data_IF_368840808568
#
_entry.id   IF_368840808568
#
_cell.length_a   1.000
_cell.length_b   1.000
_cell.length_c   1.000
_cell.angle_alpha   90.00
_cell.angle_beta   90.00
_cell.angle_gamma   90.00
#
_symmetry.space_group_name_H-M   'P 1'
#
loop_
_entity.id
_entity.type
_entity.pdbx_description
1 polymer ?
#
# COMPACT_ATOMS: atom_id res chain seq x y z
N UNK A 1 -7.46 11.55 -10.44
CA UNK A 1 -8.32 11.41 -9.08
C UNK A 1 -7.26 12.22 -8.32
N UNK A 2 -8.40 12.86 -7.84
CA UNK A 2 -8.35 13.67 -6.53
C UNK A 2 -7.98 12.53 -5.04
N UNK A 3 -7.16 13.08 -4.10
CA UNK A 3 -7.85 12.02 -2.71
C UNK A 3 -7.49 13.62 -1.66
N UNK A 4 -8.34 13.36 -0.44
CA UNK A 4 -8.38 14.01 0.59
C UNK A 4 -8.28 13.20 1.81
N UNK A 5 -7.74 13.78 2.27
CA UNK A 5 -7.30 13.51 3.54
C UNK A 5 -8.32 13.73 4.40
N UNK A 6 -8.70 12.45 5.52
CA UNK A 6 -9.65 12.16 6.27
C UNK A 6 -9.60 12.28 7.78
N UNK A 7 -8.68 11.83 8.41
CA UNK A 7 -8.36 12.00 9.39
C UNK A 7 -6.80 10.89 9.81
N UNK A 8 -6.11 11.16 11.09
CA UNK A 8 -5.17 9.93 11.60
C UNK A 8 -5.88 9.50 12.27
N UNK A 9 -6.06 8.00 12.61
CA UNK A 9 -6.66 7.74 13.73
C UNK A 9 -5.55 6.86 14.92
N UNK A 10 -5.42 7.37 15.72
CA UNK A 10 -4.59 6.49 16.69
C UNK A 10 -5.60 5.10 17.62
N UNK A 11 -6.65 5.53 17.92
CA UNK A 11 -7.37 4.24 18.46
C UNK A 11 -8.69 3.85 17.49
N UNK A 12 -9.30 2.99 18.02
CA UNK A 12 -10.57 2.28 16.57
C UNK A 12 -11.61 3.47 16.88
N UNK A 13 -11.46 3.97 17.88
CA UNK A 13 -12.87 5.12 18.25
C UNK A 13 -12.69 5.99 17.42
N UNK A 14 -11.88 6.69 16.83
CA UNK A 14 -11.29 7.73 15.86
C UNK A 14 -11.22 7.03 14.31
N UNK A 15 -11.85 5.89 14.00
CA UNK A 15 -12.43 5.25 12.65
C UNK A 15 -13.41 6.22 12.23
N UNK A 16 -13.36 6.42 10.93
CA UNK A 16 -14.52 6.89 9.67
C UNK A 16 -15.55 6.14 9.78
N UNK A 17 -16.97 6.35 9.59
CA UNK A 17 -17.86 5.38 9.54
C UNK A 17 -17.21 4.81 8.39
N UNK A 18 -18.00 3.58 8.62
CA UNK A 18 -18.03 2.43 7.33
C UNK A 18 -18.90 2.72 6.50
N UNK A 19 -18.65 3.47 5.60
CA UNK A 19 -19.70 4.28 4.57
C UNK A 19 -19.11 3.64 3.18
N UNK A 20 -17.92 3.72 2.93
CA UNK A 20 -17.79 3.15 1.41
C UNK A 20 -16.09 2.51 1.54
N UNK A 21 -16.12 1.45 0.76
CA UNK A 21 -15.14 0.05 0.21
C UNK A 21 -13.73 1.06 0.82
N UNK A 22 -13.08 0.15 1.45
CA UNK A 22 -11.66 0.52 1.72
C UNK A 22 -10.59 -0.19 1.14
N UNK A 23 -9.07 0.66 1.20
CA UNK A 23 -8.42 -0.32 0.53
C UNK A 23 -7.02 0.16 1.47
N UNK A 24 -6.16 -0.82 2.01
CA UNK A 24 -5.27 -1.01 2.82
C UNK A 24 -3.91 -0.94 1.99
N UNK A 25 -2.87 -0.25 2.33
CA UNK A 25 -2.04 -0.17 1.92
C UNK A 25 -0.70 -0.38 3.05
N UNK A 26 -0.25 -1.92 2.81
CA UNK A 26 0.84 -2.60 3.79
C UNK A 26 2.17 -3.02 3.42
N UNK A 27 2.93 -2.58 3.89
CA UNK A 27 4.51 -2.62 3.74
C UNK A 27 5.30 -2.04 4.74
N UNK A 28 7.22 -2.02 4.67
CA UNK A 28 8.26 -2.32 5.40
C UNK A 28 8.00 -0.63 5.08
N UNK A 29 8.99 -0.16 6.09
CA UNK A 29 9.26 0.99 6.02
C UNK A 29 10.58 1.52 4.84
N UNK A 30 10.04 2.38 4.15
CA UNK A 30 10.86 2.70 2.32
C UNK A 30 10.59 1.45 1.85
N UNK A 31 9.61 1.39 1.46
CA UNK A 31 9.36 -0.20 0.96
C UNK A 31 8.98 0.87 -0.80
N UNK A 32 8.18 2.54 0.20
CA UNK A 32 7.85 2.88 -1.57
C UNK A 32 6.43 2.98 -1.20
N UNK A 33 5.89 2.57 -0.19
CA UNK A 33 4.04 2.75 -0.37
C UNK A 33 3.43 4.31 0.17
N UNK A 34 3.89 5.33 0.28
CA UNK A 34 3.88 7.09 0.16
C UNK A 34 4.10 7.54 -1.21
N UNK A 35 4.96 6.90 -2.16
CA UNK A 35 5.07 7.25 -3.41
C UNK A 35 4.46 6.80 -4.30
N UNK A 36 3.68 5.23 -3.93
CA UNK A 36 3.23 4.41 -4.80
C UNK A 36 1.43 4.99 -4.69
N UNK A 37 1.58 5.46 -3.40
CA UNK A 37 -0.26 6.01 -2.90
C UNK A 37 -0.24 7.59 -4.07
N UNK A 38 1.12 8.61 -3.55
CA UNK A 38 1.10 9.56 -4.60
C UNK A 38 0.90 9.52 -6.36
N UNK A 39 1.09 8.05 -6.74
CA UNK A 39 0.78 7.80 -8.18
C UNK A 39 -0.32 7.66 -8.35
N UNK A 40 -0.87 6.87 -7.88
CA UNK A 40 -2.34 6.42 -7.30
C UNK A 40 -3.41 7.38 -7.69
N UNK A 41 -3.13 8.40 -6.79
CA UNK A 41 -3.71 9.39 -7.07
C UNK A 41 -3.56 10.69 -7.58
N UNK A 42 -2.41 11.02 -7.95
CA UNK A 42 -1.69 11.73 -9.18
C UNK A 42 -1.92 11.47 -10.55
N UNK A 43 -2.32 10.44 -10.64
CA UNK A 43 -2.26 10.11 -12.20
C UNK A 43 -3.17 10.39 -12.98
N UNK A 44 -3.42 11.83 -13.17
CA UNK A 44 -3.51 12.57 -14.44
C UNK A 44 -2.38 12.18 -15.26
N UNK A 45 -2.77 11.52 -16.19
CA UNK A 45 -1.58 11.14 -17.03
C UNK A 45 -2.11 12.43 -18.19
N UNK A 46 -1.27 13.71 -17.79
CA UNK A 46 -1.20 14.70 -19.06
C UNK A 46 -0.26 14.53 -19.89
N UNK A 47 -0.30 13.87 -20.89
CA UNK A 47 0.28 13.69 -21.90
C UNK A 47 0.79 14.92 -22.40
N UNK A 48 2.20 15.32 -22.13
CA UNK A 48 2.53 16.24 -22.67
C UNK A 48 3.65 15.75 -23.37
N UNK A 49 3.65 16.02 -24.46
CA UNK A 49 4.47 15.58 -25.60
C UNK A 49 6.00 16.84 -24.80
N UNK A 50 7.09 16.33 -24.77
CA UNK A 50 8.22 16.36 -24.28
C UNK A 50 8.57 16.15 -23.50
N UNK A 51 9.68 15.03 -22.53
CA UNK A 51 10.33 14.77 -21.99
C UNK A 51 10.45 15.68 -20.41
N UNK A 52 10.34 14.82 -19.15
CA UNK A 52 10.36 15.16 -18.34
C UNK A 52 8.49 15.35 -17.57
N UNK A 53 8.10 14.62 -17.21
CA UNK A 53 6.71 14.81 -16.38
C UNK A 53 7.28 15.39 -15.27
N UNK A 54 6.98 16.49 -15.40
CA UNK A 54 6.94 17.58 -13.43
C UNK A 54 5.18 16.99 -13.01
N UNK A 55 5.32 15.92 -11.99
CA UNK A 55 4.09 15.42 -11.73
C UNK A 55 3.83 17.06 -9.91
N UNK A 56 2.95 17.11 -11.01
CA UNK A 56 2.06 18.42 -10.22
C UNK A 56 1.71 18.07 -8.73
N UNK A 57 2.21 18.29 -8.09
CA UNK A 57 2.55 18.21 -6.76
C UNK A 57 0.80 19.12 -5.96
N UNK A 58 -0.32 19.27 -6.78
CA UNK A 58 -1.60 19.43 -6.45
C UNK A 58 -2.41 18.12 -5.67
N UNK A 59 -1.39 17.49 -5.11
CA UNK A 59 -2.85 16.22 -4.51
C UNK A 59 -1.89 16.02 -3.32
N UNK A 60 -2.83 15.42 -1.69
CA UNK A 60 -2.14 15.07 -0.62
C UNK A 60 -0.96 14.36 -0.82
N UNK A 61 -0.01 14.96 -0.29
CA UNK A 61 1.57 14.53 -0.34
C UNK A 61 1.26 13.73 0.97
N UNK A 62 1.21 12.21 0.37
CA UNK A 62 1.14 11.03 1.53
C UNK A 62 2.71 11.04 2.11
N UNK A 63 2.66 11.81 3.53
CA UNK A 63 4.33 11.79 4.02
C UNK A 63 4.49 10.81 4.93
N UNK A 64 5.38 10.11 4.64
CA UNK A 64 6.00 9.15 5.47
C UNK A 64 5.84 9.94 6.82
N UNK A 65 5.70 8.79 7.57
CA UNK A 65 5.87 9.80 8.88
C UNK A 65 6.80 9.45 9.53
N UNK A 66 7.88 10.95 10.12
CA UNK A 66 9.24 10.59 10.23
C UNK A 66 9.47 9.63 11.43
N UNK A 67 10.40 9.18 11.69
CA UNK A 67 10.77 8.26 12.74
C UNK A 67 10.68 9.11 14.13
N UNK A 68 9.80 8.22 14.89
CA UNK A 68 9.11 8.46 16.44
C UNK A 68 8.11 9.00 16.71
N UNK A 69 7.28 9.37 15.51
CA UNK A 69 5.86 9.61 15.93
C UNK A 69 4.91 8.29 15.97
N UNK A 70 3.87 8.73 16.68
CA UNK A 70 2.93 7.95 17.17
C UNK A 70 2.35 7.21 15.70
N UNK A 71 2.08 6.07 15.36
CA UNK A 71 2.12 5.49 14.33
C UNK A 71 0.48 5.24 14.22
N UNK A 72 -0.09 6.32 13.11
CA UNK A 72 -1.49 6.22 13.24
C UNK A 72 -1.88 5.48 11.95
N UNK A 73 -2.91 5.21 11.63
CA UNK A 73 -3.55 4.81 10.86
C UNK A 73 -4.63 6.17 9.75
N UNK A 74 -3.78 6.31 8.94
CA UNK A 74 -4.15 7.59 7.71
C UNK A 74 -5.48 7.10 7.04
N UNK A 75 -6.61 7.65 6.68
CA UNK A 75 -7.41 7.71 6.25
C UNK A 75 -8.05 8.70 5.11
N UNK A 76 -7.69 7.83 3.73
CA UNK A 76 -7.94 9.09 2.46
C UNK A 76 -9.32 8.65 2.01
N UNK A 77 -10.09 9.90 1.23
CA UNK A 77 -11.34 9.28 0.32
C UNK A 77 -10.48 9.98 -0.82
N UNK A 78 -10.90 8.98 -1.66
CA UNK A 78 -10.76 8.73 -3.32
C UNK A 78 -11.13 9.35 -4.20
N UNK A 79 -11.46 9.96 -5.51
CA UNK A 79 -11.97 10.02 -6.46
C UNK A 79 -12.52 8.57 -6.99
N UNK A 80 -14.42 8.63 -7.08
CA UNK A 80 -14.02 7.25 -7.51
C UNK A 80 -14.88 6.36 -6.46
N UNK A 81 -15.69 6.92 -5.38
CA UNK A 81 -15.99 6.22 -3.92
C UNK A 81 -15.41 5.12 -3.56
N UNK A 82 -13.85 5.12 -3.28
CA UNK A 82 -13.22 4.70 -2.39
C UNK A 82 -12.46 5.14 -1.55
N UNK A 83 -11.69 4.72 -0.19
CA UNK A 83 -11.23 5.48 1.07
C UNK A 83 -9.54 4.20 0.98
N UNK A 84 -8.73 4.83 0.53
CA UNK A 84 -7.41 4.60 0.71
C UNK A 84 -6.91 4.93 2.35
N UNK A 85 -6.64 3.16 3.09
CA UNK A 85 -5.79 3.80 4.21
C UNK A 85 -4.62 3.34 4.11
N UNK A 86 -3.86 4.29 4.51
CA UNK A 86 -2.18 4.07 4.49
C UNK A 86 -2.13 3.29 6.08
N UNK A 87 -2.02 1.90 6.01
CA UNK A 87 -1.43 1.34 7.82
C UNK A 87 0.36 2.09 7.67
N UNK A 88 0.57 2.09 8.98
CA UNK A 88 2.07 2.48 9.91
C UNK A 88 3.09 0.92 9.00
N UNK A 89 4.61 1.89 8.51
CA UNK A 89 4.96 0.76 7.99
C UNK A 89 5.65 0.11 8.74
N UNK A 90 5.98 -1.45 8.89
CA UNK A 90 6.33 -2.44 9.63
C UNK A 90 7.80 -2.36 9.31
N UNK A 91 8.55 -3.06 10.74
CA UNK A 91 10.05 -3.75 10.58
C UNK A 91 10.91 -2.61 10.86
N UNK A 92 10.35 -1.47 10.94
CA UNK A 92 11.39 -0.55 12.26
C UNK A 92 12.19 -0.50 13.26
N UNK A 93 13.49 -1.15 12.59
CA UNK A 93 14.82 -1.74 13.66
C UNK A 93 15.10 -0.48 14.71
N UNK A 94 14.72 0.85 14.83
CA UNK A 94 14.76 2.02 15.64
C UNK A 94 13.14 2.04 16.57
N UNK A 95 12.27 1.49 16.47
CA UNK A 95 11.19 1.83 17.32
C UNK A 95 11.36 1.19 18.71
N UNK A 96 11.75 1.79 20.11
CA UNK A 96 11.52 1.07 21.24
C UNK A 96 10.35 -0.12 20.99
N UNK A 97 10.67 -1.25 21.71
CA UNK A 97 9.83 -2.82 21.60
C UNK A 97 8.40 -2.08 22.18
N UNK A 98 8.03 -1.50 23.12
CA UNK A 98 7.27 -0.65 24.04
C UNK A 98 6.56 -0.25 22.83
N UNK A 99 6.55 0.78 22.06
CA UNK A 99 5.98 1.24 20.96
C UNK A 99 5.30 0.56 19.86
N UNK A 100 6.24 -0.52 19.68
CA UNK A 100 5.19 -2.02 18.75
C UNK A 100 4.51 -2.07 19.25
N UNK A 101 4.48 -2.55 20.80
CA UNK A 101 2.78 -3.25 21.64
C UNK A 101 1.84 -2.08 21.20
N UNK A 102 2.21 -0.95 21.31
CA UNK A 102 0.49 -0.43 21.39
C UNK A 102 0.03 -0.16 19.66
N UNK A 103 0.46 0.03 18.97
CA UNK A 103 -0.02 -0.14 17.27
C UNK A 103 -0.06 -1.22 16.27
N UNK A 104 0.28 -2.19 17.07
CA UNK A 104 -0.22 -3.69 16.47
C UNK A 104 -1.62 -3.84 16.48
N UNK A 105 -2.26 -4.11 17.95
CA UNK A 105 -3.13 -4.02 18.12
C UNK A 105 -4.23 -3.40 17.15
N UNK A 106 -3.98 -1.90 17.23
CA UNK A 106 -4.66 -0.96 16.77
C UNK A 106 -4.79 -1.68 14.63
N UNK A 107 -3.88 -1.92 14.60
CA UNK A 107 -3.42 -2.62 12.75
C UNK A 107 -4.59 -3.71 12.63
N UNK A 108 -4.14 -4.86 13.53
CA UNK A 108 -4.68 -6.31 13.56
C UNK A 108 -6.16 -5.94 13.79
N UNK A 109 -6.82 -5.21 14.56
CA UNK A 109 -8.16 -4.87 14.90
C UNK A 109 -8.52 -4.48 13.52
N UNK A 110 -8.03 -3.11 12.94
CA UNK A 110 -8.48 -2.69 11.89
C UNK A 110 -9.00 -3.66 10.72
N UNK A 111 -7.59 -4.22 10.28
CA UNK A 111 -7.74 -5.71 9.40
C UNK A 111 -8.55 -6.95 9.59
N UNK A 112 -8.79 -7.05 11.13
CA UNK A 112 -9.53 -8.02 11.07
C UNK A 112 -11.08 -7.53 11.17
N UNK A 113 -11.63 -6.27 12.18
CA UNK A 113 -12.81 -6.16 12.01
C UNK A 113 -13.40 -5.13 11.24
N UNK A 114 -12.84 -4.94 10.25
CA UNK A 114 -13.17 -3.43 9.73
C UNK A 114 -13.96 -4.03 8.09
N UNK A 115 -15.32 -3.95 8.59
CA UNK A 115 -16.17 -4.92 7.39
C UNK A 115 -15.72 -4.14 5.83
N UNK A 116 -15.93 -2.85 5.39
CA UNK A 116 -15.63 -2.48 4.28
C UNK A 116 -13.77 -2.25 3.72
N UNK A 117 -12.92 -2.98 4.38
CA UNK A 117 -12.19 -3.85 3.99
C UNK A 117 -12.24 -4.58 2.76
N UNK A 118 -11.97 -4.24 1.66
CA UNK A 118 -12.44 -4.68 0.45
C UNK A 118 -11.23 -5.56 -0.52
N UNK A 119 -10.03 -4.83 -0.09
CA UNK A 119 -8.69 -5.11 -0.15
C UNK A 119 -7.28 -4.45 0.53
N UNK A 120 -6.43 -5.76 0.84
CA UNK A 120 -5.11 -5.03 1.37
C UNK A 120 -3.62 -5.49 0.11
N UNK A 121 -3.32 -4.44 0.12
CA UNK A 121 -2.14 -4.10 -0.85
C UNK A 121 -0.43 -4.34 -0.46
N UNK A 122 -0.14 -5.62 -0.19
CA UNK A 122 1.25 -5.45 0.77
C UNK A 122 2.26 -5.65 -0.58
N UNK A 123 3.05 -4.39 -0.26
CA UNK A 123 4.13 -3.84 -0.85
C UNK A 123 5.18 -4.29 -0.36
N UNK A 124 5.95 -4.94 -1.39
CA UNK A 124 7.33 -5.60 -1.26
C UNK A 124 8.63 -4.97 -2.08
N UNK A 125 9.72 -4.26 -1.76
CA UNK A 125 10.36 -4.02 -2.58
C UNK A 125 11.19 -4.67 -3.28
N UNK A 126 11.09 -4.45 -4.70
CA UNK A 126 11.32 -5.80 -5.62
C UNK A 126 12.97 -6.47 -5.74
N UNK A 127 13.68 -5.33 -5.08
CA UNK A 127 15.17 -5.86 -4.94
C UNK A 127 15.49 -6.61 -4.06
N UNK A 128 14.47 -6.81 -2.93
CA UNK A 128 14.59 -7.42 -1.59
C UNK A 128 13.78 -8.80 -1.47
N UNK A 129 12.68 -8.74 -2.20
CA UNK A 129 11.46 -10.00 -2.35
C UNK A 129 10.91 -9.79 -1.06
N UNK A 130 10.29 -11.56 -0.54
CA UNK A 130 9.76 -11.86 0.92
C UNK A 130 10.95 -11.72 1.76
N UNK A 131 10.53 -10.58 3.03
CA UNK A 131 11.12 -11.07 4.68
C UNK A 131 10.54 -11.35 5.38
N UNK A 132 10.48 -11.82 6.34
CA UNK A 132 9.58 -12.85 7.32
C UNK A 132 8.42 -11.98 7.78
N UNK A 133 8.82 -10.73 8.39
CA UNK A 133 7.21 -9.66 8.59
C UNK A 133 6.68 -10.05 7.03
N UNK A 134 7.02 -9.90 6.17
CA UNK A 134 6.00 -9.71 5.00
C UNK A 134 5.27 -11.11 4.91
N UNK A 135 5.84 -12.11 5.12
CA UNK A 135 5.59 -13.33 4.99
C UNK A 135 4.40 -13.69 6.77
N UNK A 136 5.27 -13.36 7.39
CA UNK A 136 3.88 -13.41 8.68
C UNK A 136 2.50 -12.48 8.29
N UNK A 137 2.91 -11.40 7.59
CA UNK A 137 1.66 -10.72 7.39
C UNK A 137 0.53 -11.18 6.72
N UNK A 138 1.21 -11.91 5.38
CA UNK A 138 0.85 -12.35 4.22
C UNK A 138 -0.17 -13.70 5.12
N UNK A 139 0.53 -14.57 5.45
CA UNK A 139 -0.11 -15.60 6.20
C UNK A 139 -1.19 -15.10 7.23
N UNK A 140 -0.94 -14.07 8.17
CA UNK A 140 -2.08 -13.64 8.72
C UNK A 140 -3.27 -13.21 8.36
N UNK A 141 -3.14 -12.39 6.90
CA UNK A 141 -4.04 -11.84 6.45
C UNK A 141 -5.29 -13.34 5.54
N UNK A 142 -4.19 -14.29 5.00
CA UNK A 142 -5.01 -15.51 4.39
C UNK A 142 -5.53 -16.41 5.73
N UNK A 143 -4.81 -16.45 7.26
CA UNK A 143 -5.80 -17.32 8.01
C UNK A 143 -7.65 -16.66 8.29
N UNK A 144 -7.06 -15.28 8.24
CA UNK A 144 -8.35 -14.38 8.61
C UNK A 144 -9.62 -13.89 7.37
N UNK A 145 -8.95 -14.82 6.12
CA UNK A 145 -9.61 -14.45 4.87
C UNK A 145 -9.63 -13.31 4.30
N UNK A 146 -8.75 -12.44 4.53
CA UNK A 146 -8.59 -11.17 3.70
C UNK A 146 -8.41 -10.99 2.80
N UNK A 147 -9.03 -10.34 1.47
CA UNK A 147 -8.50 -10.58 0.25
C UNK A 147 -7.07 -9.51 0.02
N UNK A 148 -6.31 -9.77 -0.41
CA UNK A 148 -4.94 -9.26 -0.84
C UNK A 148 -4.18 -9.40 -2.22
N UNK A 149 -3.35 -8.75 -2.37
CA UNK A 149 -2.47 -8.65 -3.77
C UNK A 149 -1.35 -8.57 -3.50
N UNK A 150 -0.38 -8.73 -4.22
CA UNK A 150 1.18 -8.31 -3.95
C UNK A 150 1.57 -7.27 -5.13
N UNK A 151 2.28 -6.13 -4.72
CA UNK A 151 2.97 -5.31 -5.15
C UNK A 151 4.31 -5.15 -5.17
N UNK A 152 4.65 -5.45 -6.54
CA UNK A 152 6.82 -5.58 -6.43
C UNK A 152 7.03 -3.96 -6.50
N UNK A 153 7.13 -2.78 -5.56
CA UNK A 153 7.45 -1.54 -5.78
C UNK A 153 9.12 -1.33 -5.93
N UNK A 154 8.90 -0.13 -7.01
CA UNK A 154 10.53 0.00 -7.44
C UNK A 154 11.20 -0.84 -8.11
N UNK A 155 10.29 -1.30 -9.09
CA UNK A 155 10.92 -2.51 -10.30
C UNK A 155 11.31 -1.86 -11.31
N UNK A 156 11.62 -0.27 -11.11
CA UNK A 156 12.62 0.35 -12.34
C UNK A 156 13.89 0.19 -11.69
N UNK A 157 14.01 -0.59 -10.84
CA UNK A 157 15.82 -0.31 -9.84
C UNK A 157 16.14 -1.93 -10.43
N UNK A 158 15.61 -2.68 -10.75
CA UNK A 158 16.10 -3.94 -11.75
C UNK A 158 15.92 -3.61 -13.08
N UNK A 159 17.56 -4.03 -13.38
CA UNK A 159 17.98 -3.33 -14.24
C UNK A 159 18.10 -3.98 -15.62
N UNK A 160 18.17 -5.56 -15.38
CA UNK A 160 18.14 -6.71 -16.09
C UNK A 160 17.35 -7.72 -16.50
N UNK A 161 16.51 -7.85 -17.44
CA UNK A 161 15.63 -9.08 -17.53
C UNK A 161 15.55 -10.22 -16.57
N UNK A 162 17.25 -10.65 -16.43
CA UNK A 162 17.97 -11.66 -15.52
C UNK A 162 16.93 -11.53 -14.28
N UNK A 163 17.10 -10.07 -13.62
CA UNK A 163 16.90 -9.94 -12.36
C UNK A 163 15.30 -9.31 -12.44
N UNK A 164 14.58 -9.65 -12.91
CA UNK A 164 13.08 -9.21 -13.16
C UNK A 164 12.65 -10.73 -13.23
N UNK A 165 13.32 -11.69 -13.55
CA UNK A 165 12.65 -12.67 -13.96
C UNK A 165 13.27 -13.57 -12.27
N UNK A 166 13.90 -13.85 -11.96
CA UNK A 166 14.32 -13.92 -10.80
C UNK A 166 13.53 -13.20 -9.48
N UNK A 167 13.52 -11.84 -9.60
CA UNK A 167 13.03 -11.39 -8.66
C UNK A 167 11.13 -12.04 -8.38
N UNK A 168 9.97 -12.26 -9.55
CA UNK A 168 9.17 -12.57 -9.62
C UNK A 168 8.73 -14.23 -9.58
N UNK A 169 10.41 -14.53 -9.97
CA UNK A 169 10.21 -16.52 -9.26
C UNK A 169 10.24 -16.29 -7.61
N UNK A 170 11.26 -15.24 -7.56
CA UNK A 170 11.54 -15.48 -5.81
C UNK A 170 10.18 -15.16 -5.00
N UNK A 171 9.33 -14.31 -5.77
CA UNK A 171 8.16 -13.89 -4.93
C UNK A 171 6.55 -14.86 -4.85
N UNK A 172 6.75 -15.37 -5.88
CA UNK A 172 5.91 -16.24 -6.26
C UNK A 172 5.71 -17.47 -5.89
N UNK A 173 7.32 -17.67 -4.96
CA UNK A 173 7.49 -18.98 -4.12
C UNK A 173 6.74 -18.89 -2.91
N UNK A 174 6.10 -17.80 -2.64
CA UNK A 174 5.58 -17.64 -1.18
C UNK A 174 3.68 -16.92 -1.35
N UNK A 175 3.41 -16.80 -2.88
CA UNK A 175 2.22 -16.35 -3.00
C UNK A 175 2.08 -16.73 -4.63
N UNK A 176 0.85 -17.77 -4.63
CA UNK A 176 0.57 -17.69 -5.76
C UNK A 176 -0.40 -17.27 -6.95
N UNK A 177 -0.93 -15.92 -6.29
CA UNK A 177 -1.88 -14.78 -7.20
C UNK A 177 -0.90 -13.84 -7.74
N UNK A 178 -1.50 -13.21 -8.38
CA UNK A 178 -0.98 -12.34 -9.41
C UNK A 178 0.60 -11.13 -8.60
N UNK A 179 1.37 -11.28 -8.77
CA UNK A 179 2.59 -10.18 -8.52
C UNK A 179 2.08 -8.92 -9.46
N UNK A 180 1.94 -7.91 -8.95
CA UNK A 180 1.55 -6.55 -9.92
C UNK A 180 3.42 -5.77 -9.73
N UNK A 181 4.07 -5.92 -10.91
CA UNK A 181 5.40 -4.95 -11.20
C UNK A 181 4.85 -3.78 -10.67
N UNK A 182 5.47 -2.87 -9.76
CA UNK A 182 5.00 -1.25 -9.43
C UNK A 182 6.45 -0.43 -9.75
N UNK A 183 6.27 0.50 -10.51
CA UNK A 183 7.10 1.86 -10.37
C UNK A 183 6.33 2.96 -10.03
N UNK A 184 6.33 3.88 -9.06
CA UNK A 184 5.81 4.90 -8.78
C UNK A 184 6.64 5.91 -9.36
N UNK A 185 7.83 6.21 -9.99
CA UNK A 185 8.84 6.89 -11.25
C UNK A 185 8.41 6.57 -11.95
N UNK A 186 7.91 5.63 -12.35
CA UNK A 186 7.69 5.49 -14.05
C UNK A 186 6.33 5.24 -14.58
N UNK A 187 5.00 4.79 -13.33
CA UNK A 187 3.74 4.94 -13.47
C UNK A 187 3.90 3.18 -13.49
N UNK A 188 4.46 2.44 -13.76
CA UNK A 188 4.69 0.95 -13.98
C UNK A 188 3.69 0.31 -13.29
N UNK A 189 2.81 -0.18 -13.44
CA UNK A 189 1.78 -1.37 -12.73
C UNK A 189 0.49 -0.51 -11.49
N UNK A 190 0.38 0.94 -12.04
CA UNK A 190 -0.38 1.84 -11.53
C UNK A 190 -1.73 1.22 -12.40
N UNK A 191 -2.02 1.31 -13.26
CA UNK A 191 -3.41 0.96 -13.79
C UNK A 191 -3.55 -0.45 -13.38
N UNK A 192 -2.77 -1.50 -13.42
CA UNK A 192 -3.08 -3.04 -12.89
C UNK A 192 -3.88 -2.79 -11.14
N UNK A 193 -2.67 -2.01 -10.79
CA UNK A 193 -3.36 -1.63 -8.72
C UNK A 193 -5.04 -0.98 -9.14
N UNK A 194 -5.23 -0.18 -10.31
CA UNK A 194 -6.41 0.23 -10.32
C UNK A 194 -7.25 -0.48 -10.38
N UNK A 195 -7.08 -1.68 -11.70
CA UNK A 195 -7.76 -2.62 -11.99
C UNK A 195 -8.06 -3.58 -10.63
N UNK A 196 -7.03 -3.99 -10.37
CA UNK A 196 -7.21 -5.05 -8.64
C UNK A 196 -8.55 -4.29 -7.60
N UNK A 197 -8.04 -3.07 -7.45
CA UNK A 197 -9.00 -2.35 -6.58
C UNK A 197 -10.48 -1.91 -7.34
N UNK A 198 -10.62 -2.29 -8.76
CA UNK A 198 -11.79 -2.15 -9.17
C UNK A 198 -12.32 -3.45 -9.24
N UNK A 199 -12.28 -4.44 -9.41
CA UNK A 199 -12.81 -5.45 -9.36
C UNK A 199 -13.47 -5.85 -7.87
N UNK A 200 -12.97 -5.39 -6.82
CA UNK A 200 -13.95 -5.53 -5.29
C UNK A 200 -15.12 -5.06 -5.56
N UNK A 201 -15.68 -4.16 -6.22
CA UNK A 201 -16.53 -3.46 -6.23
C UNK A 201 -18.22 -4.21 -6.98
N UNK A 202 -17.32 -4.98 -8.01
CA UNK A 202 -18.41 -5.95 -8.82
C UNK A 202 -18.52 -6.94 -8.08
N UNK A 203 -17.98 -7.41 -6.78
CA UNK A 203 -18.17 -8.78 -6.05
C UNK A 203 -19.63 -8.68 -4.98
N UNK A 204 -19.22 -7.07 -4.50
CA UNK A 204 -20.52 -6.81 -3.76
C UNK A 204 -21.73 -6.52 -4.20
#
# INVERSE_FOLDING_TARGET
>A
MAARFIISAATVEQFPPEAEPEVAFLGRSNVGKSSLLNALVGSKAGTTEGGTAKISTRGLAFVSSRPGCTQQINFYQVDGGFRFVDLPGYGYAKVPQEIKHEWRPLIERYLAERKVLELAVILLDARRGWMEKDIELKEWLEHHGRPFVVAATKFDKLKSQKERHHCLNALRKHYSGEVLECSAVTGRGVREIWQAISKTKTQS
#
